data_IF_840609082412
#
_entry.id   IF_840609082412
#
_cell.length_a   1.000
_cell.length_b   1.000
_cell.length_c   1.000
_cell.angle_alpha   90.00
_cell.angle_beta   90.00
_cell.angle_gamma   90.00
#
_symmetry.space_group_name_H-M   'P 1'
#
loop_
_entity.id
_entity.type
_entity.pdbx_description
1 polymer ?
#
# COMPACT_ATOMS: atom_id res chain seq x y z
N UNK A 1 4.59 79.60 41.69
CA UNK A 1 6.22 78.92 41.36
C UNK A 1 5.64 77.82 41.92
N UNK A 2 4.98 76.52 41.07
CA UNK A 2 4.76 75.14 40.91
C UNK A 2 5.94 74.48 40.57
N UNK A 3 6.73 73.43 41.16
CA UNK A 3 5.78 71.97 40.96
C UNK A 3 6.71 71.08 42.59
N UNK A 4 5.87 70.25 43.33
CA UNK A 4 6.08 69.19 44.41
C UNK A 4 6.63 68.13 43.90
N UNK A 5 7.41 67.01 44.65
CA UNK A 5 8.01 66.05 44.38
C UNK A 5 7.72 64.64 44.92
N UNK A 6 7.40 63.28 43.87
CA UNK A 6 7.45 62.05 44.12
C UNK A 6 6.30 60.92 44.50
N UNK A 7 5.99 60.36 43.16
CA UNK A 7 5.89 58.68 43.86
C UNK A 7 5.82 57.80 42.72
N UNK A 8 5.93 56.99 42.57
CA UNK A 8 5.86 55.75 42.20
C UNK A 8 4.94 54.84 41.18
N UNK A 9 5.19 54.27 40.26
CA UNK A 9 4.36 53.02 39.74
C UNK A 9 5.04 52.36 38.37
N UNK A 10 4.54 51.24 38.33
CA UNK A 10 5.42 49.95 37.32
C UNK A 10 4.25 49.96 36.26
N UNK A 11 4.80 49.23 35.50
CA UNK A 11 4.43 48.40 34.55
C UNK A 11 4.67 48.00 33.20
N UNK A 12 5.67 47.40 32.07
CA UNK A 12 5.28 45.89 31.60
C UNK A 12 5.29 46.16 29.90
N UNK A 13 6.08 45.12 29.23
CA UNK A 13 5.81 44.82 28.19
C UNK A 13 4.90 45.32 26.69
N UNK A 14 5.93 45.45 26.12
CA UNK A 14 5.16 45.30 24.41
C UNK A 14 6.43 44.47 23.67
N UNK A 15 7.13 43.49 24.51
CA UNK A 15 7.71 42.19 23.25
C UNK A 15 6.54 40.96 22.73
N UNK A 16 5.82 41.62 21.33
CA UNK A 16 5.05 40.75 20.82
C UNK A 16 5.20 41.72 19.03
N UNK A 17 5.70 40.68 17.83
CA UNK A 17 5.36 39.34 18.00
C UNK A 17 6.37 39.10 16.77
N UNK A 18 6.56 37.72 17.39
CA UNK A 18 7.97 37.10 16.08
C UNK A 18 7.76 35.46 16.15
N UNK A 19 6.53 35.32 16.73
CA UNK A 19 6.68 33.46 16.65
C UNK A 19 5.44 33.16 15.95
N UNK A 20 5.29 31.83 15.03
CA UNK A 20 4.46 31.05 14.46
C UNK A 20 4.66 31.59 12.55
N UNK A 21 5.79 30.91 12.17
CA UNK A 21 6.02 30.56 10.57
C UNK A 21 7.11 29.47 10.99
N UNK A 22 7.79 29.01 11.76
CA UNK A 22 8.70 28.07 11.43
C UNK A 22 7.82 26.45 11.67
N UNK A 23 6.77 26.63 12.04
CA UNK A 23 6.24 25.09 12.24
C UNK A 23 5.69 24.26 11.13
N UNK A 24 5.30 24.77 10.21
CA UNK A 24 4.66 24.61 8.94
C UNK A 24 5.43 24.25 8.00
N UNK A 25 6.61 24.64 7.66
CA UNK A 25 7.49 24.36 6.73
C UNK A 25 8.43 23.05 7.02
N UNK A 26 8.31 22.89 8.31
CA UNK A 26 9.09 21.67 8.97
C UNK A 26 8.34 20.63 8.81
N UNK A 27 6.53 20.46 9.28
CA UNK A 27 5.86 19.58 9.45
C UNK A 27 5.74 19.09 7.64
N UNK A 28 5.28 19.87 6.58
CA UNK A 28 5.36 19.60 4.92
C UNK A 28 6.71 18.81 4.84
N UNK A 29 7.84 19.49 5.02
CA UNK A 29 8.93 18.89 4.40
C UNK A 29 9.30 17.08 4.75
N UNK A 30 8.38 16.80 5.92
CA UNK A 30 8.57 15.36 7.06
C UNK A 30 7.40 14.63 5.83
N UNK A 31 6.30 15.05 5.78
CA UNK A 31 5.44 14.32 5.10
C UNK A 31 5.57 14.29 3.45
N UNK A 32 6.46 15.04 2.97
CA UNK A 32 7.23 15.20 1.39
C UNK A 32 8.31 13.73 1.86
N UNK A 33 9.30 13.95 2.60
CA UNK A 33 9.81 12.75 2.85
C UNK A 33 9.60 11.29 3.25
N UNK A 34 8.49 11.15 3.93
CA UNK A 34 7.56 10.00 3.93
C UNK A 34 6.88 10.10 2.73
N UNK A 35 6.12 11.07 2.01
CA UNK A 35 5.54 10.12 0.56
C UNK A 35 7.46 9.73 -0.40
N UNK A 36 8.12 10.47 -0.04
CA UNK A 36 9.35 9.96 -1.11
C UNK A 36 9.92 8.36 -0.60
N UNK A 37 9.83 8.22 0.88
CA UNK A 37 10.48 6.99 1.27
C UNK A 37 9.47 5.82 0.87
N UNK A 38 8.03 6.58 0.95
CA UNK A 38 7.13 5.24 0.68
C UNK A 38 7.30 5.03 -1.03
N UNK A 39 7.09 5.74 -1.78
CA UNK A 39 7.47 5.57 -2.69
C UNK A 39 8.91 4.81 -3.68
N UNK A 40 9.63 5.15 -2.95
CA UNK A 40 10.73 4.14 -3.18
C UNK A 40 10.47 2.59 -2.56
N UNK A 41 10.12 2.28 -1.79
CA UNK A 41 9.72 0.90 -1.19
C UNK A 41 8.70 0.40 -2.33
N UNK A 42 7.16 1.43 -2.70
CA UNK A 42 7.10 0.76 -3.75
C UNK A 42 7.28 0.36 -5.06
N UNK A 43 7.91 1.18 -5.38
CA UNK A 43 8.98 0.67 -6.56
C UNK A 43 9.83 -0.47 -6.63
N UNK A 44 10.52 -0.81 -5.36
CA UNK A 44 11.26 -1.73 -4.74
C UNK A 44 10.10 -2.83 -4.79
N UNK A 45 9.37 -3.09 -4.51
CA UNK A 45 8.17 -4.18 -4.64
C UNK A 45 7.35 -4.41 -5.98
N UNK A 46 7.42 -3.14 -6.92
CA UNK A 46 6.47 -3.40 -8.26
C UNK A 46 6.96 -2.61 -8.74
N UNK A 47 7.77 -2.62 -10.01
CA UNK A 47 7.87 -1.25 -10.72
C UNK A 47 7.18 -0.94 -12.00
N UNK A 48 6.88 0.31 -12.20
CA UNK A 48 6.31 1.46 -12.04
C UNK A 48 5.65 1.00 -13.16
N UNK A 49 6.42 0.52 -14.64
CA UNK A 49 5.18 -0.04 -15.58
C UNK A 49 4.36 -1.38 -15.54
N UNK A 50 4.75 -2.13 -14.04
CA UNK A 50 4.11 -3.64 -13.71
C UNK A 50 2.96 -3.20 -12.91
N UNK A 51 2.58 -1.78 -12.35
CA UNK A 51 1.54 -1.20 -11.14
C UNK A 51 0.83 -0.57 -12.01
N UNK A 52 1.18 0.31 -13.57
CA UNK A 52 0.43 0.98 -14.38
C UNK A 52 -0.43 0.12 -15.31
N UNK A 53 0.15 -1.34 -15.75
CA UNK A 53 -0.51 -2.36 -16.01
C UNK A 53 -1.96 -2.75 -15.10
N UNK A 54 -1.56 -2.90 -14.01
CA UNK A 54 -2.82 -3.47 -12.92
C UNK A 54 -3.33 -2.29 -12.81
N UNK A 55 -3.58 -1.13 -13.18
CA UNK A 55 -4.18 0.11 -12.91
C UNK A 55 -5.08 0.21 -14.24
N UNK A 56 -4.31 -0.02 -15.31
CA UNK A 56 -5.36 -0.16 -16.48
C UNK A 56 -6.24 -1.10 -16.70
N UNK A 57 -5.56 -2.43 -15.71
CA UNK A 57 -6.21 -3.81 -15.50
C UNK A 57 -7.76 -3.39 -14.37
N UNK A 58 -7.82 -1.53 -14.17
CA UNK A 58 -9.03 -1.39 -12.93
C UNK A 58 -8.70 -2.10 -11.83
N UNK A 59 -7.62 -2.62 -11.10
CA UNK A 59 -6.82 -2.04 -9.71
C UNK A 59 -6.87 -0.75 -9.30
N UNK A 60 -8.00 -0.83 -8.17
CA UNK A 60 -7.85 0.25 -7.26
C UNK A 60 -6.51 0.92 -6.57
N UNK A 61 -6.18 1.75 -6.39
CA UNK A 61 -4.73 1.73 -5.15
C UNK A 61 -5.72 3.12 -4.44
N UNK A 62 -5.37 3.26 -3.30
CA UNK A 62 -5.31 4.09 -2.34
C UNK A 62 -3.84 4.68 -1.83
N UNK A 63 -3.62 6.34 -2.36
CA UNK A 63 -2.41 6.61 -2.03
C UNK A 63 -2.66 7.62 -0.67
N UNK A 64 -1.14 7.60 -0.33
CA UNK A 64 -1.57 8.11 0.99
C UNK A 64 -0.10 7.66 2.31
N UNK A 65 0.37 8.41 2.64
CA UNK A 65 0.80 7.97 4.34
C UNK A 65 0.56 7.65 5.41
N UNK A 66 -0.73 8.04 5.58
CA UNK A 66 -1.47 7.79 7.00
C UNK A 66 -3.12 7.02 6.82
N UNK A 67 -2.73 5.36 6.56
CA UNK A 67 -3.38 4.59 6.24
C UNK A 67 -3.58 4.55 7.87
N UNK A 68 -5.06 3.97 8.13
CA UNK A 68 -5.22 3.58 10.00
C UNK A 68 -4.48 1.98 10.08
N UNK A 69 -4.67 1.64 11.45
CA UNK A 69 -4.16 0.29 11.34
C UNK A 69 -5.00 -0.68 10.92
N UNK A 70 -4.78 -1.81 9.90
CA UNK A 70 -5.56 -2.92 9.16
C UNK A 70 -5.09 -4.26 10.00
N UNK A 71 -4.16 -4.69 11.20
CA UNK A 71 -3.93 -5.64 11.10
C UNK A 71 -5.38 -6.51 11.68
N UNK A 72 -4.78 -7.60 11.17
CA UNK A 72 -6.31 -8.52 11.51
C UNK A 72 -6.08 -9.94 10.54
N UNK A 73 -6.47 -10.47 10.51
CA UNK A 73 -6.78 -11.91 9.43
C UNK A 73 -8.43 -11.91 8.97
N UNK A 74 -8.36 -11.74 7.61
CA UNK A 74 -9.78 -11.45 6.74
C UNK A 74 -9.74 -13.25 5.93
N UNK A 75 -11.09 -13.32 5.72
CA UNK A 75 -11.43 -14.23 4.54
C UNK A 75 -12.19 -13.72 3.37
N UNK A 76 -11.22 -13.86 2.48
CA UNK A 76 -11.52 -12.91 1.48
C UNK A 76 -12.65 -14.39 0.12
N UNK A 77 -13.82 -13.78 -0.36
CA UNK A 77 -14.97 -14.80 -0.64
C UNK A 77 -16.02 -14.11 -1.41
N UNK A 78 -16.50 -13.74 -2.26
CA UNK A 78 -16.18 -15.13 -3.26
C UNK A 78 -14.60 -13.84 -4.38
N UNK A 79 -13.91 -14.87 -4.47
CA UNK A 79 -12.40 -14.10 -5.32
C UNK A 79 -13.04 -14.17 -6.89
N UNK A 80 -13.45 -13.31 -7.60
CA UNK A 80 -14.28 -13.13 -9.20
C UNK A 80 -13.03 -12.51 -9.77
N UNK A 81 -12.92 -13.10 -11.06
CA UNK A 81 -11.73 -12.26 -11.91
C UNK A 81 -12.70 -11.27 -12.98
N UNK A 82 -11.58 -10.03 -12.66
CA UNK A 82 -12.50 -8.75 -13.12
C UNK A 82 -12.40 -8.45 -14.59
N UNK A 83 -10.90 -8.95 -14.76
CA UNK A 83 -9.77 -8.53 -15.99
C UNK A 83 -8.39 -9.28 -16.19
N UNK A 84 -8.06 -9.69 -17.37
CA UNK A 84 -6.71 -9.87 -16.96
C UNK A 84 -5.97 -9.73 -18.55
N UNK A 85 -4.60 -9.19 -18.84
CA UNK A 85 -4.01 -8.66 -19.99
C UNK A 85 -3.16 -10.25 -20.88
N UNK A 86 -3.16 -11.33 -19.97
CA UNK A 86 -3.00 -12.71 -20.00
C UNK A 86 -3.94 -13.06 -21.53
N UNK A 87 -3.41 -13.40 -22.47
CA UNK A 87 -3.62 -14.32 -23.44
C UNK A 87 -4.49 -15.68 -23.17
N UNK A 88 -5.65 -16.05 -23.72
CA UNK A 88 -6.23 -17.29 -23.28
C UNK A 88 -6.60 -17.94 -22.04
N UNK A 89 -6.39 -16.73 -20.87
CA UNK A 89 -6.62 -17.00 -19.40
C UNK A 89 -8.21 -17.27 -18.72
N UNK A 90 -8.17 -17.48 -17.93
CA UNK A 90 -9.59 -17.84 -17.53
C UNK A 90 -10.95 -16.41 -18.16
N UNK A 91 -12.03 -16.90 -18.02
CA UNK A 91 -12.97 -16.19 -18.17
C UNK A 91 -13.48 -15.33 -17.47
N UNK A 92 -13.31 -13.41 -18.19
CA UNK A 92 -14.04 -12.85 -17.10
C UNK A 92 -15.09 -13.57 -16.40
N UNK A 93 -15.12 -13.33 -14.87
CA UNK A 93 -16.19 -13.86 -14.04
C UNK A 93 -16.05 -14.43 -13.23
N UNK A 94 -15.00 -15.37 -13.78
CA UNK A 94 -14.74 -17.02 -13.17
C UNK A 94 -14.07 -16.26 -11.87
N UNK A 95 -14.67 -17.23 -10.76
CA UNK A 95 -14.56 -17.20 -9.65
C UNK A 95 -13.58 -18.46 -9.11
N UNK A 96 -12.86 -17.95 -8.29
CA UNK A 96 -11.61 -18.83 -7.80
C UNK A 96 -12.16 -19.05 -6.36
N UNK A 97 -10.74 -20.08 -6.26
CA UNK A 97 -10.74 -20.68 -4.31
C UNK A 97 -10.64 -19.10 -3.54
N UNK A 98 -11.93 -19.41 -2.27
CA UNK A 98 -11.61 -18.27 -1.42
C UNK A 98 -9.99 -18.51 -0.67
N UNK A 99 -9.34 -17.36 -0.50
CA UNK A 99 -8.47 -16.72 0.05
C UNK A 99 -8.47 -16.17 1.37
N UNK A 100 -7.35 -16.89 2.29
CA UNK A 100 -7.21 -15.84 3.75
C UNK A 100 -6.32 -15.20 3.77
N UNK A 101 -6.29 -13.95 4.50
CA UNK A 101 -5.12 -12.68 4.56
C UNK A 101 -4.82 -12.32 6.03
N UNK A 102 -2.95 -12.57 6.22
CA UNK A 102 -3.12 -12.38 7.60
C UNK A 102 -2.15 -10.75 7.23
N UNK A 103 -2.29 -9.80 7.93
CA UNK A 103 -1.75 -8.81 8.01
C UNK A 103 -1.37 -8.31 9.24
N UNK A 104 0.24 -7.73 9.51
CA UNK A 104 0.80 -7.67 11.21
C UNK A 104 1.81 -6.77 10.88
N UNK A 105 2.52 -6.21 11.72
CA UNK A 105 3.54 -5.22 12.32
C UNK A 105 3.36 -4.45 11.21
N UNK A 106 1.83 -3.58 11.27
CA UNK A 106 1.42 -2.49 10.51
C UNK A 106 2.79 -1.56 11.60
N UNK A 107 3.61 -0.73 10.99
CA UNK A 107 4.42 0.65 11.87
C UNK A 107 4.09 1.94 11.03
N UNK A 108 4.55 3.10 12.13
CA UNK A 108 4.87 4.40 11.34
C UNK A 108 5.26 4.54 10.14
N UNK A 109 6.43 3.70 9.87
CA UNK A 109 7.30 3.66 8.10
C UNK A 109 6.55 3.04 7.18
N UNK A 110 5.23 3.19 7.29
CA UNK A 110 4.43 2.78 6.35
C UNK A 110 5.01 0.77 5.84
N UNK A 111 6.03 -0.22 7.15
CA UNK A 111 5.94 -0.99 7.06
C UNK A 111 4.89 -1.61 7.74
N UNK A 112 4.60 -3.06 6.57
CA UNK A 112 3.48 -4.04 6.90
C UNK A 112 4.31 -5.38 7.15
N UNK A 113 3.51 -6.66 7.16
CA UNK A 113 3.85 -8.24 7.15
C UNK A 113 2.79 -8.59 6.20
N UNK A 114 2.76 -9.44 5.62
CA UNK A 114 1.83 -10.43 4.94
C UNK A 114 2.19 -11.72 4.99
N UNK A 115 1.23 -12.42 5.47
CA UNK A 115 0.68 -13.79 5.39
C UNK A 115 -0.45 -14.04 4.06
N UNK A 116 -0.82 -14.29 2.98
CA UNK A 116 -1.71 -15.21 1.93
C UNK A 116 -1.82 -16.82 1.99
N UNK A 117 -2.76 -16.91 1.74
CA UNK A 117 -3.11 -18.41 1.49
C UNK A 117 -4.35 -18.36 0.32
N UNK A 118 -4.11 -18.85 -0.84
CA UNK A 118 -5.15 -18.98 -1.94
C UNK A 118 -5.27 -17.90 -3.01
N UNK A 119 -4.15 -17.21 -2.94
CA UNK A 119 -4.00 -15.94 -3.88
C UNK A 119 -3.01 -17.03 -4.95
N UNK A 120 -1.90 -17.12 -4.72
CA UNK A 120 -0.63 -17.50 -6.05
C UNK A 120 -0.17 -18.79 -5.14
N UNK A 121 -0.73 -19.45 -4.52
CA UNK A 121 -0.64 -20.88 -3.78
C UNK A 121 -1.08 -20.75 -2.26
N UNK A 122 -0.94 -22.14 -1.56
CA UNK A 122 -1.69 -23.05 -0.23
C UNK A 122 -0.83 -21.97 0.51
N UNK A 123 0.03 -21.52 0.33
CA UNK A 123 1.12 -20.23 1.90
C UNK A 123 1.40 -19.16 0.89
N UNK A 124 1.21 -18.23 0.78
CA UNK A 124 1.82 -17.12 0.07
C UNK A 124 2.68 -15.92 1.08
N UNK A 125 4.10 -16.20 1.52
CA UNK A 125 4.85 -15.48 2.02
C UNK A 125 5.00 -13.98 1.13
N UNK A 126 5.15 -12.61 1.46
CA UNK A 126 5.47 -11.46 0.78
C UNK A 126 6.66 -11.72 1.61
N UNK A 127 8.08 -11.32 0.59
CA UNK A 127 8.88 -10.97 0.96
C UNK A 127 9.37 -9.72 1.52
N UNK A 128 9.01 -8.70 0.97
CA UNK A 128 9.33 -7.40 1.10
C UNK A 128 7.52 -6.82 0.87
N UNK A 129 6.82 -5.82 1.65
CA UNK A 129 5.65 -5.19 1.87
C UNK A 129 5.65 -3.61 2.42
N UNK A 130 4.64 -3.18 1.67
CA UNK A 130 4.72 -1.50 2.00
C UNK A 130 3.01 -1.46 2.08
N UNK A 131 2.88 -0.46 3.49
CA UNK A 131 1.09 0.08 2.52
C UNK A 131 0.74 1.41 2.44
N UNK A 132 0.56 1.80 1.72
CA UNK A 132 -0.13 3.28 1.36
C UNK A 132 -1.62 3.92 1.68
N UNK A 133 -2.22 5.03 2.09
CA UNK A 133 -3.59 5.50 1.89
C UNK A 133 -3.75 6.24 3.14
N UNK A 134 -5.15 6.61 3.24
CA UNK A 134 -5.44 7.96 4.21
C UNK A 134 -6.80 7.17 4.54
N UNK A 135 -6.80 7.29 6.37
CA UNK A 135 -7.95 6.85 6.90
C UNK A 135 -8.37 5.73 7.20
N UNK A 136 -9.58 5.44 6.51
CA UNK A 136 -9.85 3.53 6.23
C UNK A 136 -9.60 2.94 5.31
N UNK A 137 -8.88 4.10 4.02
CA UNK A 137 -8.72 3.29 2.69
C UNK A 137 -7.76 2.89 2.37
N UNK A 138 -6.76 2.08 1.77
CA UNK A 138 -5.78 1.36 2.12
C UNK A 138 -5.53 0.69 1.10
N UNK A 139 -4.09 0.72 0.68
CA UNK A 139 -3.43 -0.52 -0.18
C UNK A 139 -2.04 -1.19 0.72
N UNK A 140 -2.03 -2.31 0.45
CA UNK A 140 -1.02 -3.66 0.87
C UNK A 140 -0.56 -3.63 -0.90
N UNK A 141 1.02 -3.35 -0.81
CA UNK A 141 1.84 -3.96 -2.14
C UNK A 141 2.71 -4.80 -1.46
N UNK A 142 2.66 -6.29 -2.19
CA UNK A 142 3.82 -7.41 -1.80
C UNK A 142 4.29 -7.64 -2.56
N UNK A 143 5.67 -8.42 -2.48
CA UNK A 143 6.67 -8.61 -3.57
C UNK A 143 6.43 -10.57 -2.81
N UNK A 144 6.14 -11.41 -4.03
CA UNK A 144 6.07 -12.83 -3.46
C UNK A 144 7.29 -13.83 -4.36
N UNK A 145 8.27 -14.20 -4.31
CA UNK A 145 8.77 -15.36 -4.64
C UNK A 145 7.37 -16.82 -4.67
N UNK A 146 7.29 -17.24 -5.65
CA UNK A 146 6.82 -18.30 -6.28
C UNK A 146 7.62 -19.25 -6.65
N UNK A 147 7.57 -20.47 -6.43
CA UNK A 147 8.55 -21.67 -6.72
C UNK A 147 7.37 -23.04 -7.41
N UNK A 148 7.53 -23.28 -8.18
CA UNK A 148 7.14 -24.85 -8.71
C UNK A 148 7.48 -25.43 -9.85
N UNK A 149 7.85 -26.84 -9.51
CA UNK A 149 8.81 -27.95 -9.74
C UNK A 149 10.66 -26.99 -10.38
N UNK A 150 10.70 -26.42 -9.23
CA UNK A 150 12.37 -25.82 -9.39
C UNK A 150 12.18 -24.73 -10.41
N UNK A 151 11.44 -24.26 -10.29
CA UNK A 151 10.97 -22.66 -11.21
C UNK A 151 10.69 -21.91 -10.49
N UNK A 152 11.34 -21.12 -10.68
CA UNK A 152 11.27 -19.91 -9.90
C UNK A 152 10.76 -18.39 -10.83
N UNK A 153 9.64 -17.76 -9.93
CA UNK A 153 9.32 -16.73 -10.55
C UNK A 153 8.98 -15.48 -9.39
N UNK A 154 8.96 -14.44 -10.24
CA UNK A 154 8.71 -13.03 -8.77
C UNK A 154 7.43 -12.79 -9.15
N UNK A 155 6.66 -12.19 -7.96
CA UNK A 155 5.25 -11.77 -8.39
C UNK A 155 5.03 -10.75 -7.55
N UNK A 156 4.56 -9.34 -8.09
CA UNK A 156 3.56 -8.38 -6.99
C UNK A 156 2.25 -9.26 -6.57
N UNK A 157 1.71 -8.97 -5.42
CA UNK A 157 0.30 -9.14 -4.95
C UNK A 157 0.22 -7.84 -4.35
N UNK A 158 -0.81 -7.15 -4.77
CA UNK A 158 -1.68 -5.87 -4.41
C UNK A 158 -3.16 -5.95 -3.77
N UNK A 159 -3.14 -5.50 -2.69
CA UNK A 159 -4.30 -5.32 -1.90
C UNK A 159 -4.72 -4.42 -1.76
N UNK A 160 -6.22 -3.57 -1.96
CA UNK A 160 -6.54 -2.55 -1.44
C UNK A 160 -8.25 -2.65 -1.33
N UNK A 161 -8.47 -1.59 -0.36
CA UNK A 161 -9.95 -1.85 0.25
C UNK A 161 -10.24 -0.75 1.28
N UNK A 162 -11.06 -0.45 1.83
CA UNK A 162 -11.41 0.20 3.17
C UNK A 162 -11.79 -0.75 4.41
N UNK A 163 -11.11 -0.28 5.45
CA UNK A 163 -11.29 -0.88 6.80
C UNK A 163 -12.57 -0.29 7.62
N UNK A 164 -13.75 -1.14 7.62
CA UNK A 164 -14.90 -1.32 8.46
C UNK A 164 -14.93 -2.03 9.45
N UNK A 165 -15.53 -1.44 10.86
CA UNK A 165 -15.65 -2.62 11.80
C UNK A 165 -14.98 -4.26 11.44
N UNK A 166 -13.76 -3.76 11.56
CA UNK A 166 -12.71 -4.86 11.40
C UNK A 166 -12.80 -5.69 10.32
N UNK A 167 -13.44 -5.32 9.04
CA UNK A 167 -13.73 -6.09 7.98
C UNK A 167 -13.51 -5.14 6.97
N UNK A 168 -12.66 -5.56 5.82
CA UNK A 168 -12.74 -4.94 4.55
C UNK A 168 -13.60 -5.05 3.56
N UNK A 169 -14.07 -3.97 3.33
CA UNK A 169 -15.33 -3.29 2.02
C UNK A 169 -14.26 -3.43 0.73
N UNK A 170 -15.12 -3.55 -0.41
CA UNK A 170 -14.12 -3.15 -1.77
C UNK A 170 -12.94 -3.78 -2.00
N UNK A 171 -12.70 -5.07 -1.50
CA UNK A 171 -11.97 -5.60 -1.50
C UNK A 171 -11.22 -5.89 -3.00
N UNK A 172 -10.34 -5.35 -3.79
CA UNK A 172 -9.56 -5.42 -4.73
C UNK A 172 -8.24 -6.01 -4.75
N UNK A 173 -7.78 -7.30 -5.50
CA UNK A 173 -6.58 -7.99 -5.37
C UNK A 173 -6.02 -8.00 -6.82
N UNK A 174 -5.04 -7.23 -7.00
CA UNK A 174 -4.05 -7.42 -8.17
C UNK A 174 -2.93 -8.27 -8.29
N UNK A 175 -2.77 -8.63 -9.08
CA UNK A 175 -1.29 -10.19 -9.00
C UNK A 175 -0.45 -9.84 -10.56
N UNK A 176 0.50 -9.27 -10.33
CA UNK A 176 1.12 -9.46 -11.68
C UNK A 176 2.61 -10.05 -11.43
N UNK A 177 2.91 -10.79 -12.86
CA UNK A 177 4.19 -11.72 -12.57
C UNK A 177 5.76 -10.32 -13.30
N UNK A 178 6.67 -9.92 -12.27
CA UNK A 178 7.42 -8.82 -12.65
C UNK A 178 8.42 -9.58 -12.99
N UNK A 179 8.90 -11.01 -12.96
CA UNK A 179 10.29 -11.61 -13.17
C UNK A 179 9.64 -13.15 -13.99
N UNK A 180 9.99 -13.44 -14.24
CA UNK A 180 10.55 -15.33 -14.99
C UNK A 180 11.20 -15.48 -15.96
N UNK A 181 11.96 -15.89 -14.92
CA UNK A 181 13.28 -15.78 -16.04
C UNK A 181 13.82 -17.82 -16.01
N UNK A 182 12.49 -18.31 -16.13
CA UNK A 182 12.19 -19.64 -16.99
C UNK A 182 12.44 -19.43 -18.25
N UNK A 183 12.69 -20.90 -19.19
CA UNK A 183 12.54 -21.12 -20.73
C UNK A 183 11.07 -19.90 -20.87
N UNK A 184 11.37 -19.46 -22.03
CA UNK A 184 9.72 -18.72 -22.60
C UNK A 184 9.27 -19.70 -23.65
N UNK A 185 9.29 -21.17 -23.26
CA UNK A 185 8.21 -22.00 -23.43
C UNK A 185 7.61 -22.48 -22.23
N UNK A 186 7.89 -21.89 -21.16
CA UNK A 186 7.68 -22.50 -19.78
C UNK A 186 5.76 -21.62 -19.15
N UNK A 187 4.78 -22.78 -18.93
CA UNK A 187 3.80 -22.68 -19.13
C UNK A 187 3.15 -22.41 -18.00
N UNK A 188 4.14 -22.65 -16.55
CA UNK A 188 4.29 -23.42 -14.89
C UNK A 188 3.83 -22.00 -14.37
N UNK A 189 4.24 -20.93 -15.27
CA UNK A 189 3.61 -19.19 -13.99
C UNK A 189 3.25 -18.55 -15.81
N UNK A 190 2.18 -17.56 -15.30
CA UNK A 190 1.77 -16.61 -16.21
C UNK A 190 3.41 -15.56 -16.41
N UNK A 191 3.46 -15.34 -17.87
CA UNK A 191 4.70 -14.56 -18.46
C UNK A 191 4.86 -13.06 -17.34
N UNK A 192 5.95 -13.07 -17.64
CA UNK A 192 6.57 -11.40 -17.05
C UNK A 192 5.71 -10.49 -17.84
N UNK A 193 5.29 -9.52 -17.02
CA UNK A 193 3.97 -8.11 -17.34
C UNK A 193 2.75 -8.89 -17.56
N UNK A 194 2.10 -9.64 -17.39
CA UNK A 194 0.79 -10.72 -17.39
C UNK A 194 0.99 -10.36 -16.15
N UNK A 195 -0.62 -9.75 -15.78
CA UNK A 195 -1.73 -9.95 -14.79
C UNK A 195 -2.72 -10.09 -14.75
N UNK A 196 -3.48 -10.11 -13.40
CA UNK A 196 -5.13 -10.10 -13.51
C UNK A 196 -5.63 -9.62 -12.09
N UNK A 197 -6.67 -8.61 -12.26
CA UNK A 197 -7.94 -8.37 -11.19
C UNK A 197 -8.45 -8.95 -10.78
N UNK A 198 -8.69 -9.29 -9.60
CA UNK A 198 -9.88 -10.25 -8.58
C UNK A 198 -10.51 -9.10 -8.12
N UNK A 199 -11.92 -9.20 -7.38
CA UNK A 199 -12.67 -8.52 -6.69
C UNK A 199 -13.65 -9.59 -5.70
N UNK A 200 -13.58 -9.04 -4.76
CA UNK A 200 -14.68 -9.46 -3.98
C UNK A 200 -16.21 -8.82 -3.80
#
# INVERSE_FOLDING_TARGET
MKTFKHSLLILVFATTLFACKKDKDQNELVELQKLETLNKKIQDIIPTQYLDSLKKLGLTINTGTNPTNIEGIYSIQPMILKSTNKKSDYAIGTRFGDARLRVFEQNDKLDIKLIGKGFLGTSDTSIVTAISGIDNDFTVYGKVKSIHNNKIALFAIIFSGTIENNTIKNFNYGLICISNKNDISDTSFIKEGEGRVVFE
#
